data_IF_271764616066
#
_entry.id   IF_271764616066
#
_cell.length_a   1.000
_cell.length_b   1.000
_cell.length_c   1.000
_cell.angle_alpha   90.00
_cell.angle_beta   90.00
_cell.angle_gamma   90.00
#
_symmetry.space_group_name_H-M   'P 1'
#
loop_
_entity.id
_entity.type
_entity.pdbx_description
1 polymer ?
#
# COMPACT_ATOMS: atom_id res chain seq x y z
N UNK A 1 -18.80 13.75 23.09
CA UNK A 1 -17.45 13.02 23.21
C UNK A 1 -17.74 11.19 23.06
N UNK A 2 -17.18 10.41 22.30
CA UNK A 2 -17.40 8.97 22.43
C UNK A 2 -16.33 8.72 23.13
N UNK A 3 -16.36 7.98 23.99
CA UNK A 3 -15.70 7.17 25.15
C UNK A 3 -14.67 6.16 24.81
N UNK A 4 -14.13 5.64 25.45
CA UNK A 4 -12.80 4.10 25.08
C UNK A 4 -14.12 2.87 24.80
N UNK A 5 -15.26 3.34 25.21
CA UNK A 5 -16.09 2.09 25.48
C UNK A 5 -16.82 2.14 23.92
N UNK A 6 -16.56 3.15 23.26
CA UNK A 6 -17.68 3.56 21.92
C UNK A 6 -16.89 2.72 21.02
N UNK A 7 -15.32 3.19 21.13
CA UNK A 7 -14.34 2.78 19.95
C UNK A 7 -14.26 1.22 19.87
N UNK A 8 -14.18 0.50 21.11
CA UNK A 8 -13.93 -0.60 21.45
C UNK A 8 -14.83 -1.73 20.81
N UNK A 9 -16.46 -0.99 20.48
CA UNK A 9 -17.89 -1.62 19.80
C UNK A 9 -17.54 -1.35 18.77
N UNK A 10 -17.38 -0.26 18.44
CA UNK A 10 -16.80 0.06 17.04
C UNK A 10 -15.99 -1.16 16.23
N UNK A 11 -14.55 -0.83 16.87
CA UNK A 11 -13.89 -1.83 16.19
C UNK A 11 -13.91 -3.35 16.02
N UNK A 12 -14.92 -3.52 17.16
CA UNK A 12 -15.44 -5.04 17.29
C UNK A 12 -16.36 -5.32 16.22
N UNK A 13 -17.27 -4.01 16.09
CA UNK A 13 -18.60 -4.46 14.60
C UNK A 13 -17.31 -4.16 13.07
N UNK A 14 -15.84 -3.15 12.73
CA UNK A 14 -15.76 -3.16 12.25
C UNK A 14 -14.69 -4.61 11.74
N UNK A 15 -14.23 -5.16 12.96
CA UNK A 15 -13.74 -6.30 12.46
C UNK A 15 -14.30 -7.74 12.05
N UNK A 16 -15.78 -7.87 12.87
CA UNK A 16 -17.00 -8.59 12.16
C UNK A 16 -17.01 -9.02 10.97
N UNK A 17 -16.75 -7.40 9.71
CA UNK A 17 -16.92 -7.17 8.35
C UNK A 17 -16.10 -8.07 7.83
N UNK A 18 -14.51 -8.57 8.25
CA UNK A 18 -13.79 -9.22 7.66
C UNK A 18 -14.16 -10.45 7.24
N UNK A 19 -15.43 -10.76 7.98
CA UNK A 19 -15.60 -12.24 7.16
C UNK A 19 -17.16 -12.28 6.38
N UNK A 20 -17.52 -10.87 6.30
CA UNK A 20 -18.39 -10.84 5.76
C UNK A 20 -18.18 -10.28 3.97
N UNK A 21 -18.78 -10.27 3.11
CA UNK A 21 -18.32 -9.68 1.71
C UNK A 21 -16.99 -10.77 1.32
N UNK A 22 -17.57 -11.79 1.02
CA UNK A 22 -16.21 -12.87 0.00
C UNK A 22 -16.54 -12.73 -1.29
N UNK A 23 -17.51 -11.94 -1.68
CA UNK A 23 -17.89 -11.43 -3.28
C UNK A 23 -16.69 -10.63 -3.58
N UNK A 24 -15.76 -11.23 -4.29
CA UNK A 24 -14.75 -9.71 -5.42
C UNK A 24 -15.88 -9.18 -6.33
N UNK A 25 -15.87 -7.69 -6.11
CA UNK A 25 -16.49 -6.82 -6.81
C UNK A 25 -15.97 -5.83 -5.97
N UNK A 26 -16.56 -4.70 -7.47
CA UNK A 26 -16.66 -3.13 -7.29
C UNK A 26 -17.97 -2.84 -6.80
N UNK A 27 -19.22 -3.12 -7.14
CA UNK A 27 -20.36 -2.83 -7.45
C UNK A 27 -20.56 -2.48 -5.93
N UNK A 28 -20.58 -2.97 -4.84
CA UNK A 28 -20.47 -2.50 -3.42
C UNK A 28 -20.09 -1.35 -2.84
N UNK A 29 -19.04 -0.72 -3.40
CA UNK A 29 -18.25 -0.08 -3.51
C UNK A 29 -18.73 1.55 -3.93
N UNK A 30 -19.00 0.81 -5.32
CA UNK A 30 -19.88 2.20 -5.92
C UNK A 30 -21.05 2.50 -5.25
N UNK A 31 -21.72 1.71 -4.97
CA UNK A 31 -23.26 2.13 -3.89
C UNK A 31 -22.94 2.59 -3.43
N UNK A 32 -22.21 2.60 -2.56
CA UNK A 32 -21.34 2.70 -1.27
C UNK A 32 -20.99 4.56 -1.33
N UNK A 33 -19.91 4.70 -2.27
CA UNK A 33 -19.62 6.30 -2.50
C UNK A 33 -20.63 6.92 -2.75
N UNK A 34 -21.71 6.31 -3.92
CA UNK A 34 -22.47 7.08 -4.50
C UNK A 34 -24.19 7.67 -3.46
N UNK A 35 -24.18 6.52 -2.17
CA UNK A 35 -24.48 6.74 -0.95
C UNK A 35 -24.16 7.94 -0.05
N UNK A 36 -22.79 7.80 -0.31
CA UNK A 36 -21.91 8.94 0.81
C UNK A 36 -21.64 10.57 -0.17
N UNK A 37 -22.30 10.63 -1.52
CA UNK A 37 -22.24 11.86 -2.42
C UNK A 37 -20.77 11.62 -2.99
N UNK A 38 -20.39 10.41 -3.23
CA UNK A 38 -19.17 10.67 -4.29
C UNK A 38 -17.78 11.76 -3.80
N UNK A 39 -17.48 11.21 -2.60
CA UNK A 39 -16.20 11.93 -2.15
C UNK A 39 -14.98 11.83 -2.55
N UNK A 40 -15.03 10.53 -3.48
CA UNK A 40 -13.73 10.69 -4.34
C UNK A 40 -13.41 11.50 -5.45
N UNK A 41 -14.24 12.25 -6.06
CA UNK A 41 -14.57 13.24 -7.00
C UNK A 41 -14.28 14.35 -6.68
N UNK A 42 -14.12 15.15 -5.17
CA UNK A 42 -13.48 16.28 -4.44
C UNK A 42 -12.17 16.57 -4.69
N UNK A 43 -11.26 15.31 -4.90
CA UNK A 43 -9.81 16.06 -4.97
C UNK A 43 -8.72 14.76 -6.04
N UNK A 44 -7.34 15.39 -6.32
CA UNK A 44 -6.91 14.76 -7.18
C UNK A 44 -6.41 13.69 -6.59
N UNK A 45 -5.99 12.02 -7.16
CA UNK A 45 -5.56 11.04 -7.00
C UNK A 45 -4.37 10.08 -7.66
N UNK A 46 -3.40 9.93 -7.21
CA UNK A 46 -2.31 8.70 -7.58
C UNK A 46 -2.85 7.68 -6.79
N UNK A 47 -3.04 6.68 -7.61
CA UNK A 47 -3.59 5.61 -7.29
C UNK A 47 -2.78 4.08 -7.55
N UNK A 48 -2.24 3.77 -6.78
CA UNK A 48 -1.22 2.36 -6.39
C UNK A 48 -0.83 1.11 -6.45
N UNK A 49 -1.02 0.24 -7.60
CA UNK A 49 -1.22 -0.89 -7.31
C UNK A 49 0.33 -1.45 -7.39
N UNK A 50 0.65 -3.12 -6.91
CA UNK A 50 1.85 -3.47 -6.77
C UNK A 50 1.52 -4.57 -5.99
N UNK A 51 2.43 -5.43 -6.27
CA UNK A 51 2.95 -6.76 -4.94
C UNK A 51 3.78 -6.00 -4.13
N UNK A 52 4.62 -5.52 -4.11
CA UNK A 52 5.52 -5.29 -2.93
C UNK A 52 6.11 -3.39 -3.13
N UNK A 53 5.91 -2.83 -2.60
CA UNK A 53 6.31 -1.36 -2.88
C UNK A 53 5.24 -0.50 -2.88
N UNK A 54 4.21 -0.69 -2.82
CA UNK A 54 2.80 0.29 -2.77
C UNK A 54 2.88 1.54 -1.29
N UNK A 55 2.86 0.82 -0.38
CA UNK A 55 3.25 1.96 0.67
C UNK A 55 4.35 2.43 0.79
N UNK A 56 5.40 2.12 0.51
CA UNK A 56 6.46 2.80 0.42
C UNK A 56 6.20 3.95 -0.60
N UNK A 57 6.49 3.28 -1.77
CA UNK A 57 5.58 4.53 -2.62
C UNK A 57 4.89 5.88 -2.73
N UNK A 58 3.86 5.24 -2.06
CA UNK A 58 2.71 6.15 -1.35
C UNK A 58 3.51 7.03 -0.17
N UNK A 59 4.28 6.76 0.77
CA UNK A 59 4.70 7.10 1.58
C UNK A 59 5.70 8.08 0.75
N UNK A 60 6.58 7.52 -0.11
CA UNK A 60 7.42 8.81 -0.69
C UNK A 60 7.09 9.79 -1.43
N UNK A 61 6.28 9.72 -2.15
CA UNK A 61 5.03 10.35 -2.67
C UNK A 61 4.37 11.74 -1.80
N UNK A 62 3.78 11.06 -0.61
CA UNK A 62 2.91 12.44 0.10
C UNK A 62 4.30 12.76 0.87
N UNK A 63 5.71 12.61 1.45
CA UNK A 63 6.33 12.90 2.04
C UNK A 63 7.08 14.15 1.33
N UNK A 64 7.53 14.10 -0.29
CA UNK A 64 8.03 14.75 -0.64
C UNK A 64 6.51 15.91 -1.49
N UNK A 65 5.74 15.97 -1.41
CA UNK A 65 4.11 17.06 -1.82
C UNK A 65 4.34 17.20 -0.01
N UNK A 66 4.15 16.64 0.74
CA UNK A 66 3.73 17.72 1.63
C UNK A 66 4.93 18.41 2.14
N UNK A 67 5.79 18.06 1.39
CA UNK A 67 7.57 19.06 1.90
C UNK A 67 7.35 20.37 1.55
N UNK A 68 6.76 20.22 0.10
CA UNK A 68 6.24 21.52 -0.77
C UNK A 68 4.93 22.12 -0.66
N UNK A 69 4.78 22.02 0.91
CA UNK A 69 2.91 22.62 1.06
C UNK A 69 1.74 21.99 1.08
N UNK A 70 2.05 21.13 -0.17
CA UNK A 70 0.64 20.43 0.01
C UNK A 70 -0.16 19.70 1.23
N UNK A 71 -1.45 20.06 1.12
CA UNK A 71 -2.47 19.19 2.38
C UNK A 71 -2.89 17.69 1.65
N UNK A 72 -2.10 16.57 2.11
CA UNK A 72 -2.07 15.14 1.46
C UNK A 72 -2.70 14.34 2.36
N UNK A 73 -3.20 13.50 1.39
CA UNK A 73 -4.07 12.47 1.78
C UNK A 73 -3.59 10.67 1.55
N UNK A 74 -3.59 10.29 2.81
CA UNK A 74 -2.20 8.65 2.38
C UNK A 74 -3.48 7.76 2.74
N UNK A 75 -3.96 6.70 1.71
CA UNK A 75 -4.83 5.53 2.26
C UNK A 75 -3.95 4.20 2.43
N UNK A 76 -3.08 3.39 2.85
CA UNK A 76 -2.58 2.58 2.71
C UNK A 76 -3.14 1.31 3.53
N UNK A 77 -2.86 0.15 3.46
CA UNK A 77 -3.11 -1.15 4.12
C UNK A 77 -2.24 -2.17 4.16
N UNK A 78 -1.83 -3.27 4.52
CA UNK A 78 -2.43 -3.45 6.60
C UNK A 78 -2.07 -1.66 7.23
N UNK A 79 -2.60 -2.06 8.52
CA UNK A 79 -2.00 -0.97 9.66
C UNK A 79 -0.93 -2.40 10.15
N UNK A 80 -0.27 -1.36 11.12
CA UNK A 80 0.68 -2.15 11.94
C UNK A 80 -0.09 -2.57 13.54
N UNK A 81 -0.23 -1.50 14.05
CA UNK A 81 -0.65 -1.36 14.82
C UNK A 81 -2.20 -0.63 15.43
N UNK A 82 -2.68 0.45 15.33
CA UNK A 82 -3.70 1.46 15.02
C UNK A 82 -4.49 1.49 13.66
N UNK A 83 -5.38 1.39 14.24
CA UNK A 83 -6.62 1.10 12.73
C UNK A 83 -6.19 2.30 11.79
N UNK A 84 -6.34 3.27 12.63
CA UNK A 84 -6.17 4.75 12.01
C UNK A 84 -4.84 4.63 11.22
N UNK A 85 -4.06 4.04 11.30
CA UNK A 85 -2.51 3.92 10.48
C UNK A 85 -3.00 4.44 8.50
N UNK A 86 -4.71 3.67 8.54
CA UNK A 86 -4.80 2.92 6.89
C UNK A 86 -5.22 4.57 6.53
N UNK A 87 -5.34 5.81 6.97
CA UNK A 87 -6.43 7.08 6.65
C UNK A 87 -5.75 8.03 7.99
N UNK A 88 -4.67 8.72 6.57
CA UNK A 88 -3.71 10.01 7.18
C UNK A 88 -3.98 11.29 6.28
N UNK A 89 -4.15 11.90 6.50
CA UNK A 89 -4.16 13.57 6.25
C UNK A 89 -2.78 14.51 7.10
N UNK A 90 -1.88 14.64 6.19
CA UNK A 90 -0.24 15.48 6.32
C UNK A 90 0.65 14.30 7.68
N UNK A 91 0.43 13.23 7.35
CA UNK A 91 0.79 11.95 8.18
C UNK A 91 0.15 12.02 9.62
N UNK A 92 -1.20 12.91 10.02
CA UNK A 92 -1.86 12.48 11.13
C UNK A 92 -2.59 11.25 10.80
N UNK A 93 -3.15 9.90 11.77
CA UNK A 93 -3.64 9.15 11.65
C UNK A 93 -4.92 9.44 11.78
N UNK A 94 -5.98 8.80 11.53
CA UNK A 94 -7.44 8.79 11.61
C UNK A 94 -7.76 8.16 13.15
N UNK A 95 -7.93 9.61 14.35
CA UNK A 95 -8.01 8.92 15.71
C UNK A 95 -9.13 8.00 15.64
N UNK A 96 -9.49 7.57 17.15
CA UNK A 96 -10.12 6.56 17.32
C UNK A 96 -12.05 7.69 17.90
N UNK A 97 -11.85 8.66 17.49
CA UNK A 97 -13.12 9.53 17.97
C UNK A 97 -13.73 9.46 16.49
N UNK A 98 -12.76 10.00 15.42
CA UNK A 98 -13.11 10.04 13.76
C UNK A 98 -13.64 8.58 13.30
N UNK A 99 -12.90 7.85 13.81
CA UNK A 99 -13.50 6.19 13.29
C UNK A 99 -15.01 5.86 13.89
N UNK A 100 -15.30 6.02 15.19
CA UNK A 100 -16.42 5.64 15.78
C UNK A 100 -17.16 6.79 15.10
N UNK A 101 -17.13 8.07 14.46
CA UNK A 101 -17.95 9.09 13.80
C UNK A 101 -18.46 8.56 12.39
N UNK A 102 -17.42 7.78 11.67
CA UNK A 102 -17.87 7.44 10.64
C UNK A 102 -17.96 6.00 10.41
N UNK A 103 -18.03 5.73 11.10
CA UNK A 103 -18.66 4.23 11.37
C UNK A 103 -20.03 4.37 11.72
N UNK A 104 -20.81 5.39 12.68
CA UNK A 104 -21.69 5.52 12.96
C UNK A 104 -22.77 6.32 11.77
N UNK A 105 -21.85 7.02 10.57
CA UNK A 105 -22.56 7.57 9.58
C UNK A 105 -22.59 6.00 8.13
N UNK A 106 -21.76 5.32 8.13
CA UNK A 106 -21.74 4.84 7.39
C UNK A 106 -22.32 3.04 7.73
N UNK A 107 -23.06 3.32 8.52
CA UNK A 107 -23.29 1.71 9.19
C UNK A 107 -24.78 1.80 8.65
N UNK A 108 -25.77 2.78 8.92
CA UNK A 108 -27.11 2.45 8.63
C UNK A 108 -26.84 2.31 6.65
N UNK A 109 -25.99 3.21 6.25
CA UNK A 109 -25.86 2.72 4.62
C UNK A 109 -25.48 1.36 4.05
N UNK A 110 -24.73 1.02 4.81
CA UNK A 110 -24.15 -0.43 4.48
C UNK A 110 -25.27 -1.43 4.52
N UNK A 111 -25.86 -1.41 6.45
CA UNK A 111 -27.05 -2.25 6.23
C UNK A 111 -28.63 -2.33 5.40
N UNK A 112 -28.18 -1.22 4.45
CA UNK A 112 -29.60 -0.94 3.57
C UNK A 112 -29.14 -1.76 2.54
N UNK A 113 -27.55 -1.50 1.96
CA UNK A 113 -27.08 -1.90 0.67
C UNK A 113 -27.17 -3.54 1.20
N UNK A 114 -26.95 -3.93 2.57
CA UNK A 114 -27.32 -5.41 2.52
C UNK A 114 -28.26 -5.92 3.21
N UNK A 115 -29.19 -5.00 2.89
CA UNK A 115 -30.54 -5.79 3.26
C UNK A 115 -31.09 -6.63 2.50
N UNK A 116 -31.33 -6.78 1.55
CA UNK A 116 -31.85 -8.28 0.71
C UNK A 116 -31.09 -9.12 0.33
N UNK A 117 -29.15 -8.94 0.45
CA UNK A 117 -28.40 -10.09 0.50
C UNK A 117 -27.24 -9.75 1.61
N UNK A 118 -27.02 -10.35 2.38
CA UNK A 118 -26.19 -10.09 3.43
C UNK A 118 -25.10 -10.46 2.62
N UNK A 119 -24.18 -10.94 1.54
CA UNK A 119 -23.18 -10.88 0.70
C UNK A 119 -23.33 -9.49 0.03
N UNK A 120 -24.14 -8.77 0.12
CA UNK A 120 -23.84 -7.91 -0.55
C UNK A 120 -23.56 -6.17 1.00
N UNK A 121 -23.29 -6.93 1.91
CA UNK A 121 -23.19 -5.48 3.06
C UNK A 121 -21.59 -5.46 2.49
N UNK A 122 -21.36 -4.15 2.80
CA UNK A 122 -19.22 -3.57 2.63
C UNK A 122 -18.90 -4.39 3.55
N UNK A 123 -17.43 -5.01 3.16
CA UNK A 123 -16.39 -5.38 3.90
C UNK A 123 -16.05 -4.56 4.62
N UNK A 124 -15.03 -5.19 5.88
CA UNK A 124 -14.14 -4.21 6.51
C UNK A 124 -13.53 -3.11 5.11
N UNK A 125 -12.76 -3.57 4.16
CA UNK A 125 -11.78 -2.92 3.49
C UNK A 125 -12.66 -1.96 2.67
N UNK A 126 -13.96 -1.99 2.65
CA UNK A 126 -15.00 -0.92 1.92
C UNK A 126 -15.55 -0.02 2.97
N UNK A 127 -15.18 -0.53 3.99
CA UNK A 127 -15.50 1.08 4.84
C UNK A 127 -14.42 2.00 5.53
N UNK A 128 -13.49 0.97 4.93
CA UNK A 128 -11.78 1.54 5.35
C UNK A 128 -11.64 2.39 4.55
N UNK A 129 -12.37 2.71 3.13
CA UNK A 129 -12.08 3.13 1.83
C UNK A 129 -12.85 4.17 1.87
N UNK A 130 -13.78 3.68 2.53
CA UNK A 130 -14.53 4.88 2.32
C UNK A 130 -14.88 6.08 3.37
N UNK A 131 -14.22 5.73 4.68
CA UNK A 131 -13.97 6.55 5.73
C UNK A 131 -12.62 7.23 4.98
N UNK A 132 -11.66 7.12 4.27
CA UNK A 132 -10.54 7.48 3.56
C UNK A 132 -10.96 8.94 2.71
N UNK A 133 -11.82 8.50 1.68
CA UNK A 133 -12.41 9.16 1.22
C UNK A 133 -13.20 10.15 1.18
N UNK A 134 -13.93 9.94 2.59
CA UNK A 134 -14.97 10.84 2.91
C UNK A 134 -13.90 11.51 3.88
N UNK A 135 -12.97 11.29 5.25
CA UNK A 135 -11.76 12.13 5.27
C UNK A 135 -10.64 12.98 4.20
N UNK A 136 -10.71 12.76 3.39
CA UNK A 136 -9.81 13.48 2.70
C UNK A 136 -10.89 14.66 1.92
N UNK A 137 -11.96 14.46 1.47
CA UNK A 137 -12.93 15.67 1.15
C UNK A 137 -13.27 16.22 2.29
N UNK A 138 -13.80 15.96 3.24
CA UNK A 138 -13.81 16.62 4.51
C UNK A 138 -12.38 17.91 4.76
N UNK A 139 -11.35 17.40 4.59
CA UNK A 139 -9.68 18.33 4.90
C UNK A 139 -9.22 18.80 3.98
N UNK A 140 -10.09 18.84 2.56
CA UNK A 140 -9.47 19.79 1.28
C UNK A 140 -8.56 19.06 1.26
N UNK A 141 -8.21 17.73 0.93
CA UNK A 141 -6.56 17.57 0.27
C UNK A 141 -6.52 17.70 -1.00
N UNK A 142 -5.39 18.42 -0.90
CA UNK A 142 -5.09 18.66 -2.48
C UNK A 142 -4.39 17.83 -3.02
N UNK A 143 -4.18 16.84 -3.11
CA UNK A 143 -4.04 15.45 -3.65
C UNK A 143 -3.83 14.38 -2.33
N UNK A 144 -4.10 12.85 -3.23
CA UNK A 144 -4.37 12.11 -2.35
C UNK A 144 -3.60 10.86 -3.00
N UNK A 145 -2.91 9.87 -2.10
CA UNK A 145 -2.10 8.94 -2.12
C UNK A 145 -3.02 7.65 -1.86
N UNK A 146 -3.41 6.82 -2.88
CA UNK A 146 -4.29 5.14 -2.94
C UNK A 146 -3.30 4.43 -2.82
N UNK A 147 -3.36 3.52 -1.88
CA UNK A 147 -2.41 2.19 -2.06
C UNK A 147 -3.86 1.44 -2.22
N UNK A 148 -3.73 0.19 -3.46
CA UNK A 148 -4.67 -0.93 -3.73
C UNK A 148 -4.22 -1.87 -2.08
N UNK A 149 -5.73 -2.41 -1.60
CA UNK A 149 -5.75 -3.69 -0.72
C UNK A 149 -5.14 -4.53 -1.45
N UNK A 150 -6.43 -5.44 -2.66
CA UNK A 150 -5.57 -6.50 -2.40
C UNK A 150 -5.76 -6.21 -4.61
N UNK A 151 -4.92 -7.09 -5.67
CA UNK A 151 -4.92 -6.79 -6.68
C UNK A 151 -4.93 -5.47 -8.00
N UNK A 152 -6.23 -5.09 -8.23
CA UNK A 152 -6.33 -3.58 -8.44
C UNK A 152 -7.79 -3.21 -9.07
N UNK A 153 -8.22 -3.92 -10.28
CA UNK A 153 -9.40 -4.53 -10.96
C UNK A 153 -10.30 -4.22 -10.15
N UNK A 154 -10.86 -5.02 -9.06
CA UNK A 154 -11.56 -5.73 -8.03
C UNK A 154 -11.63 -4.75 -7.03
N UNK A 155 -10.25 -3.71 -6.59
CA UNK A 155 -10.09 -3.44 -5.19
C UNK A 155 -11.20 -2.40 -4.93
N UNK A 156 -11.30 -1.92 -3.52
CA UNK A 156 -12.10 -0.82 -3.23
C UNK A 156 -11.83 -0.08 -3.56
N UNK A 157 -10.60 0.33 -3.66
CA UNK A 157 -10.06 1.47 -4.13
C UNK A 157 -10.05 1.68 -5.63
N UNK A 158 -10.52 1.16 -6.63
CA UNK A 158 -10.64 1.15 -7.64
C UNK A 158 -12.17 2.28 -8.46
N UNK A 159 -12.45 2.60 -7.40
CA UNK A 159 -13.72 3.55 -7.64
C UNK A 159 -13.30 4.92 -8.51
N UNK A 160 -12.55 5.27 -8.18
CA UNK A 160 -11.49 6.87 -8.29
C UNK A 160 -11.05 6.78 -9.97
N UNK A 161 -11.13 7.91 -9.98
CA UNK A 161 -10.50 8.50 -11.85
C UNK A 161 -8.85 9.37 -10.96
N UNK A 162 -8.05 8.69 -11.19
CA UNK A 162 -6.79 9.04 -10.70
C UNK A 162 -6.21 10.11 -11.56
N UNK A 163 -5.20 10.76 -11.16
CA UNK A 163 -4.44 11.72 -12.14
C UNK A 163 -2.93 10.72 -12.63
N UNK A 164 -2.84 9.65 -12.54
CA UNK A 164 -1.72 9.03 -12.01
C UNK A 164 -1.78 7.58 -11.79
N UNK A 165 -1.52 6.50 -12.70
CA UNK A 165 -1.42 5.36 -11.82
C UNK A 165 -0.27 4.64 -12.22
N UNK A 166 -0.10 3.54 -11.18
CA UNK A 166 1.26 3.11 -10.38
C UNK A 166 1.40 1.62 -9.97
N UNK A 167 2.33 0.99 -10.70
CA UNK A 167 2.24 -0.55 -10.92
C UNK A 167 3.82 -0.79 -10.44
N UNK A 168 3.90 -0.43 -9.15
CA UNK A 168 5.51 -1.03 -8.30
C UNK A 168 6.39 -2.29 -8.79
N UNK A 169 5.30 -3.14 -8.22
CA UNK A 169 6.44 -4.59 -8.63
C UNK A 169 5.31 -5.49 -8.62
N UNK A 170 5.38 -6.60 -9.48
CA UNK A 170 4.81 -7.83 -9.56
C UNK A 170 5.30 -9.30 -9.24
N UNK A 171 5.05 -9.93 -8.39
CA UNK A 171 5.28 -11.09 -8.29
C UNK A 171 4.24 -12.22 -7.49
N UNK A 172 4.61 -13.50 -7.29
CA UNK A 172 3.60 -14.25 -7.12
C UNK A 172 3.07 -14.35 -5.78
N UNK A 173 1.68 -13.95 -5.35
CA UNK A 173 1.26 -13.67 -3.93
C UNK A 173 0.06 -13.75 -4.15
N UNK A 174 -0.72 -14.39 -3.26
CA UNK A 174 -1.99 -13.99 -3.03
C UNK A 174 -2.66 -15.05 -4.53
N UNK A 175 -2.28 -16.06 -4.27
CA UNK A 175 -2.52 -16.66 -5.83
C UNK A 175 -3.95 -17.44 -6.04
N UNK A 176 -4.35 -17.51 -4.66
CA UNK A 176 -5.95 -18.31 -4.44
C UNK A 176 -6.96 -17.45 -5.28
N UNK A 177 -6.61 -15.97 -5.60
CA UNK A 177 -7.12 -14.81 -5.18
C UNK A 177 -6.86 -14.10 -6.69
N UNK A 178 -5.63 -13.85 -7.01
CA UNK A 178 -5.58 -13.07 -8.35
C UNK A 178 -4.88 -13.67 -9.42
N UNK A 179 -4.64 -15.32 -9.51
CA UNK A 179 -4.46 -16.37 -10.64
C UNK A 179 -2.83 -16.84 -9.94
N UNK A 180 -2.44 -17.82 -10.50
CA UNK A 180 -0.96 -18.31 -10.37
C UNK A 180 0.02 -18.39 -11.74
N UNK A 181 -0.59 -17.27 -12.22
CA UNK A 181 0.43 -16.82 -13.25
C UNK A 181 1.19 -15.46 -13.09
N UNK A 182 2.45 -14.97 -13.55
CA UNK A 182 2.30 -13.74 -13.34
C UNK A 182 1.55 -12.73 -14.01
N UNK A 183 1.33 -13.34 -15.17
CA UNK A 183 0.59 -12.40 -16.19
C UNK A 183 -1.39 -12.05 -15.63
N UNK A 184 -1.77 -13.35 -15.13
CA UNK A 184 -3.02 -13.15 -14.25
C UNK A 184 -3.18 -12.21 -13.28
N UNK A 185 -2.06 -12.35 -12.47
CA UNK A 185 -1.92 -11.24 -11.42
C UNK A 185 -1.40 -9.69 -11.89
N UNK A 186 -0.89 -9.22 -13.06
CA UNK A 186 -0.73 -8.43 -13.47
C UNK A 186 -1.62 -7.86 -14.22
N UNK A 187 -2.52 -8.86 -14.90
CA UNK A 187 -4.06 -8.02 -15.62
C UNK A 187 -4.62 -7.44 -14.48
N UNK A 188 -5.12 -8.14 -13.47
CA UNK A 188 -5.62 -7.81 -11.88
C UNK A 188 -5.20 -6.29 -11.85
N UNK A 189 -3.60 -5.79 -11.46
CA UNK A 189 -3.21 -5.22 -11.31
C UNK A 189 -3.27 -3.93 -11.99
N UNK A 190 -3.00 -4.36 -13.17
CA UNK A 190 -3.35 -3.31 -14.32
C UNK A 190 -4.82 -2.69 -14.68
N UNK A 191 -5.94 -3.35 -14.15
CA UNK A 191 -7.05 -3.00 -14.39
C UNK A 191 -7.36 -1.88 -13.41
N UNK A 192 -6.35 -1.10 -12.77
CA UNK A 192 -6.54 0.05 -12.09
C UNK A 192 -6.08 1.56 -13.08
N UNK A 193 -5.77 0.86 -14.27
CA UNK A 193 -5.48 1.98 -15.53
C UNK A 193 -6.78 2.21 -16.14
N UNK A 194 -6.58 3.27 -16.53
CA UNK A 194 -8.45 4.21 -17.00
C UNK A 194 -7.85 4.88 -18.38
N UNK A 195 -8.43 5.27 -19.26
CA UNK A 195 -8.51 5.52 -20.61
C UNK A 195 -7.77 7.12 -20.27
N UNK A 196 -6.45 7.03 -21.06
CA UNK A 196 -5.67 8.39 -21.17
C UNK A 196 -4.77 8.88 -20.02
N UNK A 197 -5.14 8.31 -18.61
CA UNK A 197 -4.64 8.47 -17.65
C UNK A 197 -3.35 7.82 -17.73
N UNK A 198 -1.87 8.69 -17.28
CA UNK A 198 -0.76 8.22 -17.49
C UNK A 198 -0.26 6.81 -16.80
N UNK A 199 0.39 6.19 -17.01
CA UNK A 199 0.80 5.05 -15.69
C UNK A 199 2.61 5.11 -15.92
N UNK A 200 2.91 4.58 -14.73
CA UNK A 200 4.37 4.55 -13.77
C UNK A 200 4.61 2.94 -13.73
N UNK A 201 5.63 2.06 -14.40
CA UNK A 201 6.07 0.71 -13.68
C UNK A 201 7.02 0.92 -13.32
N UNK A 202 7.65 0.18 -12.04
CA UNK A 202 9.12 -0.32 -11.75
C UNK A 202 9.61 -1.20 -12.45
N UNK A 203 10.44 -1.99 -11.97
CA UNK A 203 11.32 -2.93 -12.86
C UNK A 203 10.68 -4.13 -12.63
N UNK A 204 9.69 -4.10 -13.76
CA UNK A 204 8.50 -5.48 -13.85
C UNK A 204 9.44 -6.65 -14.30
N UNK A 205 9.59 -7.88 -13.56
CA UNK A 205 9.65 -9.26 -14.77
C UNK A 205 8.45 -8.89 -16.03
N UNK A 206 9.63 -8.82 -17.03
CA UNK A 206 9.06 -9.26 -18.42
C UNK A 206 7.98 -9.44 -19.04
N UNK A 207 7.16 -10.63 -18.79
CA UNK A 207 6.14 -11.28 -18.77
C UNK A 207 4.88 -9.88 -17.95
N UNK A 208 4.95 -9.65 -16.97
CA UNK A 208 4.64 -8.29 -16.36
C UNK A 208 4.27 -7.19 -16.84
N UNK A 209 5.45 -6.95 -17.49
CA UNK A 209 5.56 -5.61 -18.49
C UNK A 209 4.99 -6.04 -19.86
N UNK A 210 5.28 -6.85 -20.28
CA UNK A 210 4.44 -6.63 -21.61
C UNK A 210 3.29 -6.90 -21.35
N UNK A 211 1.80 -7.37 -20.37
CA UNK A 211 0.80 -7.16 -19.85
C UNK A 211 0.57 -5.76 -19.72
N UNK A 212 1.00 -5.19 -18.96
CA UNK A 212 0.81 -3.79 -18.64
C UNK A 212 0.64 -3.06 -20.00
N UNK A 213 1.67 -3.17 -20.72
CA UNK A 213 1.73 -2.28 -21.85
C UNK A 213 1.01 -2.44 -22.66
N UNK A 214 0.42 -3.85 -23.16
CA UNK A 214 -0.57 -4.22 -23.50
C UNK A 214 -1.96 -3.40 -23.52
N UNK A 215 -2.42 -3.98 -21.90
CA UNK A 215 -3.42 -2.84 -21.42
C UNK A 215 -3.11 -1.30 -21.57
N UNK A 216 -1.85 -0.51 -21.49
CA UNK A 216 -1.66 0.69 -21.64
C UNK A 216 -1.97 1.19 -22.99
N UNK A 217 -1.66 0.13 -24.16
CA UNK A 217 -1.57 0.78 -25.22
C UNK A 217 -3.64 0.63 -25.58
N UNK A 218 -3.99 -0.52 -25.47
CA UNK A 218 -5.85 -0.51 -25.51
C UNK A 218 -6.18 1.01 -24.52
N UNK A 219 -5.75 0.99 -23.75
CA UNK A 219 -6.78 2.17 -23.17
C UNK A 219 -6.17 3.70 -23.30
N UNK A 220 -5.04 3.57 -24.46
CA UNK A 220 -4.19 5.00 -24.50
C UNK A 220 -3.14 5.66 -23.13
N UNK A 221 -2.93 4.81 -22.52
CA UNK A 221 -2.26 4.87 -21.48
C UNK A 221 -0.24 5.68 -21.84
N UNK A 222 -0.08 6.88 -21.47
CA UNK A 222 1.32 7.05 -21.35
C UNK A 222 1.79 6.35 -20.84
N UNK A 223 2.74 5.44 -21.27
CA UNK A 223 3.42 4.49 -19.40
C UNK A 223 4.78 4.86 -20.15
N UNK A 224 5.15 5.26 -18.68
CA UNK A 224 6.71 5.22 -18.22
C UNK A 224 7.33 4.40 -17.38
N UNK A 225 8.79 3.67 -18.02
CA UNK A 225 9.19 2.82 -17.35
C UNK A 225 10.17 2.90 -16.49
N UNK A 226 10.66 2.63 -14.77
CA UNK A 226 11.55 2.83 -14.29
C UNK A 226 13.02 2.23 -14.90
N UNK A 227 12.63 1.04 -15.69
CA UNK A 227 13.74 0.43 -16.61
C UNK A 227 14.40 1.29 -17.80
N UNK A 228 13.60 2.08 -18.26
CA UNK A 228 13.97 2.67 -19.26
C UNK A 228 14.69 4.02 -18.79
N UNK A 229 14.25 4.76 -18.18
CA UNK A 229 14.77 5.98 -17.17
C UNK A 229 16.18 5.60 -16.42
N UNK A 230 16.02 4.72 -15.87
CA UNK A 230 17.47 4.03 -15.16
C UNK A 230 17.69 3.02 -15.37
N UNK A 231 18.22 2.91 -16.58
CA UNK A 231 18.85 1.28 -16.85
C UNK A 231 20.12 0.64 -16.33
N UNK A 232 20.76 1.72 -14.90
CA UNK A 232 21.16 0.58 -14.58
C UNK A 232 21.33 1.40 -13.06
N UNK A 233 21.05 0.15 -11.70
CA UNK A 233 20.84 0.73 -10.29
C UNK A 233 21.79 1.73 -9.74
N UNK A 234 22.74 2.12 -10.49
CA UNK A 234 23.94 3.15 -9.69
C UNK A 234 23.29 4.04 -10.05
N UNK A 235 22.17 4.46 -10.99
CA UNK A 235 21.76 5.81 -10.92
C UNK A 235 19.90 6.47 -10.52
N UNK A 236 19.77 5.34 -9.66
CA UNK A 236 18.14 5.02 -8.84
C UNK A 236 18.98 6.32 -7.64
N UNK A 237 17.52 6.93 -7.22
CA UNK A 237 17.78 7.62 -6.22
C UNK A 237 17.82 6.95 -4.73
N UNK A 238 18.47 7.84 -3.92
CA UNK A 238 18.92 7.03 -2.37
C UNK A 238 17.54 8.05 -1.61
N UNK A 239 17.33 7.23 -0.79
CA UNK A 239 16.05 7.10 0.48
C UNK A 239 17.01 6.23 1.86
N UNK A 240 16.13 6.98 2.79
CA UNK A 240 16.56 6.75 3.66
C UNK A 240 16.21 5.09 4.60
N UNK A 241 14.94 4.79 3.77
CA UNK A 241 14.32 3.33 4.07
C UNK A 241 15.50 1.83 3.31
N UNK A 242 15.51 1.32 4.08
CA UNK A 242 16.66 -0.12 3.77
C UNK A 242 16.29 -0.58 2.24
N UNK A 243 17.45 -1.25 1.70
CA UNK A 243 16.79 -2.06 0.63
C UNK A 243 17.30 -1.72 -0.59
N UNK A 244 17.68 -2.21 -2.03
CA UNK A 244 17.76 -1.78 -3.03
C UNK A 244 16.83 -1.45 -4.11
N UNK A 245 15.33 -1.74 -3.72
CA UNK A 245 14.05 -1.84 -4.08
C UNK A 245 13.26 -0.77 -3.59
N UNK A 246 13.76 -0.34 -2.45
CA UNK A 246 13.26 1.03 -1.90
C UNK A 246 13.84 2.16 -3.30
N UNK A 247 15.03 2.21 -3.32
CA UNK A 247 15.37 2.99 -4.64
C UNK A 247 14.91 3.14 -6.01
N UNK A 248 14.32 1.62 -6.20
CA UNK A 248 13.76 1.55 -7.40
C UNK A 248 12.29 2.59 -7.07
N UNK A 249 11.46 2.45 -5.52
CA UNK A 249 10.16 3.30 -5.19
C UNK A 249 10.37 4.32 -5.49
N UNK A 250 12.15 4.76 -4.93
CA UNK A 250 11.85 6.57 -4.81
C UNK A 250 12.25 6.82 -6.30
N UNK A 251 12.69 6.16 -7.22
CA UNK A 251 12.93 6.48 -9.09
C UNK A 251 11.17 6.68 -9.23
N UNK A 252 10.43 6.01 -8.80
CA UNK A 252 9.04 5.37 -9.29
C UNK A 252 8.26 6.95 -9.16
N UNK A 253 8.42 7.63 -7.50
CA UNK A 253 8.13 8.49 -6.86
C UNK A 253 8.49 9.94 -7.84
N UNK A 254 9.59 9.84 -8.38
CA UNK A 254 10.42 11.00 -8.88
C UNK A 254 10.18 11.08 -10.00
N UNK A 255 9.50 10.15 -10.80
CA UNK A 255 8.96 10.15 -12.29
C UNK A 255 7.70 10.43 -11.94
N UNK A 256 6.96 10.35 -11.03
CA UNK A 256 5.53 10.75 -10.83
C UNK A 256 5.73 12.20 -10.45
N UNK A 257 6.33 13.02 -10.07
CA UNK A 257 6.63 14.32 -9.64
C UNK A 257 6.90 15.08 -11.19
N UNK A 258 6.98 14.36 -12.30
CA UNK A 258 7.79 15.00 -13.01
C UNK A 258 6.62 14.90 -13.96
N UNK A 259 5.92 14.00 -14.05
CA UNK A 259 5.23 13.62 -14.89
C UNK A 259 3.58 14.51 -14.63
N UNK A 260 3.39 15.02 -13.22
CA UNK A 260 2.27 15.87 -12.93
C UNK A 260 2.79 17.44 -12.52
N UNK A 261 3.76 17.62 -12.71
CA UNK A 261 4.45 19.09 -12.62
C UNK A 261 4.09 20.46 -12.89
N UNK A 262 3.50 20.37 -14.10
CA UNK A 262 2.21 21.36 -14.73
C UNK A 262 1.26 21.29 -13.78
N UNK A 263 0.79 20.72 -13.29
CA UNK A 263 -0.46 20.73 -12.34
C UNK A 263 -0.15 21.04 -10.98
N UNK A 264 0.75 19.98 -10.30
CA UNK A 264 0.97 19.79 -8.96
C UNK A 264 2.80 20.42 -8.82
N UNK A 265 3.25 21.60 -9.31
CA UNK A 265 4.31 21.80 -9.34
C UNK A 265 4.93 21.71 -7.96
N UNK A 266 6.57 21.07 -7.86
CA UNK A 266 7.38 20.87 -6.55
C UNK A 266 8.73 21.65 -6.87
N UNK A 267 9.42 22.28 -5.75
CA UNK A 267 10.50 22.40 -5.61
C UNK A 267 11.91 21.47 -5.78
N UNK A 268 12.87 21.34 -7.02
CA UNK A 268 13.57 19.95 -6.92
C UNK A 268 14.52 19.99 -5.61
N UNK A 269 15.00 21.22 -5.54
CA UNK A 269 15.53 21.20 -4.11
C UNK A 269 15.22 19.97 -2.62
N UNK A 270 13.46 20.36 -2.74
CA UNK A 270 13.07 19.45 -1.53
C UNK A 270 12.98 18.30 -1.95
N UNK A 271 13.31 17.57 -2.84
CA UNK A 271 12.65 16.02 -3.39
C UNK A 271 14.01 15.34 -2.46
N UNK A 272 14.99 15.60 -2.90
CA UNK A 272 15.96 14.81 -1.78
C UNK A 272 16.26 14.63 -0.43
N UNK A 273 16.12 15.68 0.31
CA UNK A 273 16.18 15.69 1.36
C UNK A 273 14.47 15.07 1.81
N UNK A 274 13.34 15.03 1.36
CA UNK A 274 12.17 14.73 1.31
C UNK A 274 12.13 13.05 1.39
N UNK A 275 12.89 12.60 0.69
CA UNK A 275 13.45 11.02 0.58
C UNK A 275 14.07 10.31 1.51
N UNK A 276 15.15 11.18 2.01
CA UNK A 276 15.97 11.26 3.13
C UNK A 276 15.11 11.32 4.50
N UNK A 277 14.06 11.45 4.33
CA UNK A 277 12.98 11.38 5.90
C UNK A 277 11.69 11.15 5.86
N UNK A 278 11.75 9.58 4.87
CA UNK A 278 10.69 9.06 5.04
C UNK A 278 10.06 8.22 6.35
N UNK A 279 9.11 8.27 6.79
CA UNK A 279 8.85 7.58 8.16
C UNK A 279 7.47 6.50 7.42
N UNK A 280 8.56 5.50 7.54
CA UNK A 280 7.62 4.65 7.08
C UNK A 280 7.63 2.93 8.09
N UNK A 281 7.02 2.69 8.80
CA UNK A 281 7.25 1.49 9.87
C UNK A 281 7.14 0.37 9.16
N UNK A 282 7.88 -0.38 9.96
CA UNK A 282 8.18 -2.06 9.52
C UNK A 282 8.62 -2.22 7.98
N UNK A 283 9.91 -1.32 7.40
CA UNK A 283 10.47 -1.57 6.24
C UNK A 283 11.85 -1.50 6.62
N UNK A 284 12.61 -2.35 6.86
CA UNK A 284 13.94 -2.26 7.71
C UNK A 284 14.38 -1.35 8.54
N UNK A 285 12.58 -1.01 9.13
CA UNK A 285 13.02 0.12 10.28
C UNK A 285 14.27 -0.51 11.11
N UNK A 286 15.13 0.14 11.52
CA UNK A 286 16.18 0.11 12.50
C UNK A 286 15.87 1.19 13.93
N UNK A 287 15.74 0.30 14.83
CA UNK A 287 15.80 0.88 16.27
C UNK A 287 16.57 0.78 17.02
N UNK A 288 17.06 2.00 18.00
CA UNK A 288 17.96 1.67 19.03
C UNK A 288 16.86 1.62 20.63
N UNK A 289 17.52 0.51 20.79
CA UNK A 289 17.03 0.10 22.40
C UNK A 289 17.97 -0.25 23.49
N UNK A 290 18.52 1.17 24.24
CA UNK A 290 19.60 1.26 24.80
C UNK A 290 20.62 0.89 24.33
N UNK A 291 21.68 -0.43 24.74
CA UNK A 291 22.52 -1.21 23.70
C UNK A 291 22.28 -1.90 22.75
N UNK A 292 21.32 -2.25 22.22
CA UNK A 292 20.68 -2.84 21.63
C UNK A 292 19.90 -2.03 20.46
N UNK A 293 19.96 -3.05 19.03
CA UNK A 293 19.89 -2.70 17.81
C UNK A 293 18.68 -3.24 17.55
N UNK A 294 17.00 -2.98 17.66
CA UNK A 294 16.15 -3.45 16.69
C UNK A 294 15.82 -3.32 15.18
N UNK A 295 15.55 -4.43 14.14
CA UNK A 295 15.60 -4.38 13.23
C UNK A 295 13.97 -4.71 12.40
N UNK A 296 12.99 -3.94 12.55
CA UNK A 296 11.51 -4.04 11.94
C UNK A 296 11.51 -4.46 10.53
N UNK A 297 10.73 -5.77 10.03
CA UNK A 297 10.66 -5.74 9.02
C UNK A 297 9.71 -6.40 8.61
N UNK A 298 8.19 -6.25 7.64
CA UNK A 298 7.05 -6.78 6.99
C UNK A 298 7.37 -7.82 6.18
N UNK A 299 8.46 -8.40 5.49
CA UNK A 299 8.67 -9.12 4.58
C UNK A 299 7.57 -10.32 4.71
N UNK A 300 7.04 -10.76 4.05
CA UNK A 300 5.57 -11.82 4.35
C UNK A 300 5.62 -12.95 2.84
N UNK A 301 6.24 -12.36 1.45
CA UNK A 301 6.18 -13.37 0.81
C UNK A 301 7.64 -13.59 -0.17
N UNK A 302 7.41 -14.62 -1.26
CA UNK A 302 8.84 -14.95 -1.94
C UNK A 302 10.03 -13.80 -2.04
N UNK A 303 9.11 -12.48 -2.79
CA UNK A 303 9.62 -11.32 -3.11
C UNK A 303 10.06 -10.13 -2.00
N UNK A 304 9.32 -10.45 -1.48
CA UNK A 304 10.18 -10.10 0.13
C UNK A 304 11.01 -10.78 0.36
N UNK A 305 11.40 -11.81 0.99
CA UNK A 305 11.96 -12.99 1.24
C UNK A 305 13.26 -12.40 0.43
N UNK A 306 13.17 -12.30 -1.21
CA UNK A 306 14.70 -12.60 -1.14
C UNK A 306 15.34 -10.71 -0.97
N UNK A 307 14.46 -10.00 -0.84
CA UNK A 307 14.61 -8.77 -0.50
C UNK A 307 15.28 -8.21 0.83
N UNK A 308 14.55 -9.56 1.69
CA UNK A 308 15.29 -10.05 3.14
C UNK A 308 16.25 -10.10 3.15
N UNK A 309 16.86 -11.38 2.47
CA UNK A 309 18.10 -12.11 2.15
C UNK A 309 18.86 -11.22 1.51
N UNK A 310 19.09 -10.14 0.74
CA UNK A 310 19.93 -8.88 0.16
C UNK A 310 19.75 -8.28 1.59
N UNK A 311 19.30 -7.95 2.38
CA UNK A 311 19.47 -6.84 3.44
C UNK A 311 20.18 -7.11 4.63
N UNK A 312 19.87 -8.89 4.73
CA UNK A 312 20.41 -9.34 6.12
C UNK A 312 22.12 -10.00 5.68
N UNK A 313 22.52 -10.36 4.40
CA UNK A 313 23.63 -10.13 3.90
C UNK A 313 24.41 -9.25 3.99
N UNK A 314 23.82 -8.09 3.63
CA UNK A 314 24.48 -6.77 3.58
C UNK A 314 24.83 -6.38 5.37
N UNK A 315 23.70 -6.66 6.15
CA UNK A 315 23.79 -6.15 7.47
C UNK A 315 24.86 -7.03 8.00
N UNK A 316 25.34 -8.67 8.18
CA UNK A 316 26.05 -9.51 8.24
C UNK A 316 27.79 -8.83 8.04
N UNK A 317 27.94 -8.67 6.66
CA UNK A 317 29.12 -8.04 6.19
C UNK A 317 29.59 -6.80 6.66
N UNK A 318 28.33 -5.88 7.31
CA UNK A 318 28.74 -4.72 8.11
C UNK A 318 29.28 -4.91 9.54
N UNK A 319 28.56 -6.05 10.21
CA UNK A 319 28.57 -6.58 11.41
C UNK A 319 29.39 -7.69 12.03
N UNK A 320 29.51 -8.31 11.30
CA UNK A 320 30.23 -9.95 10.85
C UNK A 320 29.59 -10.79 11.68
N UNK A 321 29.19 -10.21 12.25
CA UNK A 321 27.58 -11.34 13.40
C UNK A 321 26.53 -11.31 12.88
N UNK A 322 26.33 -12.21 13.32
CA UNK A 322 24.43 -12.90 12.37
C UNK A 322 23.30 -12.10 13.72
N UNK A 323 22.41 -12.33 13.28
CA UNK A 323 21.20 -11.08 14.49
C UNK A 323 21.12 -12.51 15.05
N UNK A 324 20.05 -12.31 16.43
CA UNK A 324 19.11 -13.13 16.91
C UNK A 324 17.63 -12.44 15.44
N UNK A 325 17.12 -13.75 15.30
CA UNK A 325 15.42 -13.40 14.38
C UNK A 325 14.81 -14.09 14.74
N UNK A 326 13.37 -13.16 14.93
CA UNK A 326 11.90 -13.41 15.76
C UNK A 326 11.33 -13.59 14.42
N UNK A 327 10.49 -13.78 14.16
CA UNK A 327 9.73 -14.50 13.05
C UNK A 327 8.41 -14.93 12.68
N UNK A 328 7.38 -14.87 12.14
CA UNK A 328 6.10 -15.24 12.30
C UNK A 328 5.09 -14.74 10.92
N UNK A 329 4.79 -15.83 10.00
CA UNK A 329 3.84 -15.58 8.69
C UNK A 329 2.82 -16.60 8.83
N UNK A 330 1.97 -15.64 8.28
CA UNK A 330 0.50 -16.56 7.46
C UNK A 330 0.58 -17.53 6.61
N UNK A 331 0.11 -18.70 6.55
CA UNK A 331 0.01 -19.81 5.41
C UNK A 331 1.80 -20.37 4.67
N UNK A 332 1.27 -21.55 4.54
CA UNK A 332 2.66 -22.84 4.33
C UNK A 332 3.88 -21.85 3.37
N UNK A 333 2.88 -21.46 2.27
CA UNK A 333 3.57 -20.85 0.84
C UNK A 333 4.66 -19.60 1.16
N UNK A 334 3.80 -19.11 2.16
CA UNK A 334 4.85 -17.49 2.50
C UNK A 334 5.87 -17.96 3.82
N UNK A 335 5.71 -18.75 4.58
CA UNK A 335 6.59 -19.62 5.86
C UNK A 335 7.95 -19.74 5.01
N UNK A 336 7.73 -20.93 3.69
CA UNK A 336 8.60 -21.63 2.95
C UNK A 336 9.75 -20.94 2.96
N UNK A 337 9.72 -19.76 1.90
CA UNK A 337 10.97 -18.64 1.76
C UNK A 337 10.99 -17.50 2.71
N UNK A 338 10.67 -17.33 3.93
CA UNK A 338 11.00 -16.46 4.76
C UNK A 338 11.51 -16.97 6.02
N UNK A 339 11.07 -18.66 6.25
CA UNK A 339 11.77 -19.35 7.46
C UNK A 339 13.39 -19.72 6.82
N UNK A 340 13.27 -20.02 5.09
CA UNK A 340 14.57 -20.68 5.08
C UNK A 340 15.58 -19.34 4.53
N UNK A 341 15.44 -18.20 4.60
CA UNK A 341 16.58 -16.69 4.71
C UNK A 341 16.49 -16.65 6.19
N UNK A 342 15.31 -16.75 6.95
CA UNK A 342 15.71 -16.35 8.48
C UNK A 342 16.36 -17.27 8.81
N UNK A 343 16.71 -18.85 8.77
CA UNK A 343 17.53 -19.80 8.99
C UNK A 343 18.54 -19.75 8.87
N UNK A 344 19.32 -19.26 7.41
CA UNK A 344 20.12 -19.16 6.91
C UNK A 344 21.59 -17.66 7.66
N UNK A 345 20.06 -16.88 8.25
CA UNK A 345 21.05 -15.55 8.60
C UNK A 345 20.69 -15.80 10.21
N UNK A 346 20.10 -16.43 11.06
CA UNK A 346 20.04 -16.53 11.83
C UNK A 346 21.05 -17.14 12.61
N UNK A 347 21.71 -16.59 13.98
CA UNK A 347 22.47 -16.98 15.16
C UNK A 347 21.61 -17.68 16.18
N UNK A 348 20.53 -16.94 16.03
CA UNK A 348 19.42 -17.59 17.42
C UNK A 348 17.93 -17.35 16.25
N UNK A 349 16.96 -18.38 16.38
CA UNK A 349 15.89 -18.48 15.71
C UNK A 349 14.56 -18.61 16.67
N UNK A 350 13.71 -17.71 16.76
CA UNK A 350 12.75 -17.59 17.37
C UNK A 350 11.26 -17.64 16.51
N UNK A 351 10.42 -18.81 16.52
CA UNK A 351 9.31 -18.60 15.40
C UNK A 351 8.21 -17.95 16.57
N UNK A 352 7.52 -17.18 15.97
CA UNK A 352 6.04 -16.99 16.72
C UNK A 352 4.97 -17.28 15.73
N UNK A 353 3.98 -18.04 16.03
CA UNK A 353 2.09 -18.50 15.75
C UNK A 353 1.60 -16.55 15.62
N UNK A 354 1.48 -16.80 14.84
CA UNK A 354 0.26 -15.59 14.59
C UNK A 354 -1.07 -15.82 15.36
N UNK A 355 -1.59 -14.99 16.05
CA UNK A 355 -3.26 -15.83 17.09
C UNK A 355 -4.10 -15.50 15.36
N UNK A 356 -4.17 -15.83 14.88
CA UNK A 356 -5.30 -16.02 13.49
C UNK A 356 -5.49 -17.47 12.94
N UNK A 357 -6.86 -17.83 12.90
CA UNK A 357 -7.10 -19.05 11.89
C UNK A 357 -5.89 -19.65 10.77
N UNK A 358 -5.48 -18.92 10.26
CA UNK A 358 -4.73 -19.31 9.26
C UNK A 358 -3.00 -19.08 9.59
N UNK A 359 -2.89 -19.46 10.88
CA UNK A 359 -0.97 -19.11 11.08
C UNK A 359 -0.54 -20.92 11.10
#
# INVERSE_FOLDING_TARGET
MSGPADYNATRDYLYSLKSKGAKYGIDRMRLLVDAIGNPERAFPIIHVAGTNGKGSTCSMLETIYRANGYTTGLYSSPHLVRQGERVQVNREILDETDIVAYTQRLKPIAERIGADDPDDHPSFFEFMTAMALLRFAERKVDLAFLETGLGGRLDATNVVAPELCIITSVSLDHIEFLGDTIEQITHEKAGILKPGVPVIIGKLPAAAEAVVRAVATEKGCPLTSVRERFPNDAGLPKTNLGGSFQRCNAAVAIIATEILSERFAIQPALTAPALQNIYWPGRWQTLQLADKTLILDASHNPEGSEMLDENLTKLFARLGTKPIIVAGTLGEFRARSLMAVASRHASELHLLAPDQSRA
#
